data_IF_367520442526
#
_entry.id   IF_367520442526
#
_cell.length_a   1.000
_cell.length_b   1.000
_cell.length_c   1.000
_cell.angle_alpha   90.00
_cell.angle_beta   90.00
_cell.angle_gamma   90.00
#
_symmetry.space_group_name_H-M   'P 1'
#
loop_
_entity.id
_entity.type
_entity.pdbx_description
1 polymer ?
#
# COMPACT_ATOMS: atom_id res chain seq x y z
N UNK A 1 -11.05 15.75 8.25
CA UNK A 1 -11.45 14.19 8.90
C UNK A 1 -11.75 13.24 8.03
N UNK A 2 -10.80 12.44 7.70
CA UNK A 2 -11.16 10.79 6.33
C UNK A 2 -11.85 9.92 7.61
N UNK A 3 -12.95 9.49 7.15
CA UNK A 3 -13.46 8.37 7.42
C UNK A 3 -13.30 7.33 6.79
N UNK A 4 -12.12 6.61 7.84
CA UNK A 4 -11.70 5.07 6.77
C UNK A 4 -12.80 3.74 7.10
N UNK A 5 -13.70 3.43 6.53
CA UNK A 5 -14.49 2.51 6.27
C UNK A 5 -13.83 0.86 6.36
N UNK A 6 -13.42 0.21 7.63
CA UNK A 6 -12.91 -1.02 7.55
C UNK A 6 -13.81 -2.37 6.35
N UNK A 7 -12.97 -2.38 5.82
CA UNK A 7 -13.59 -3.53 4.67
C UNK A 7 -14.22 -4.99 5.72
N UNK A 8 -15.13 -5.12 5.61
CA UNK A 8 -16.14 -6.14 6.02
C UNK A 8 -16.56 -7.30 5.41
N UNK A 9 -15.63 -8.36 5.96
CA UNK A 9 -15.44 -9.69 4.92
C UNK A 9 -16.94 -10.16 5.07
N UNK A 10 -17.34 -10.12 3.96
CA UNK A 10 -18.57 -11.41 3.55
C UNK A 10 -18.52 -12.87 4.34
N UNK A 11 -17.15 -13.29 3.45
CA UNK A 11 -16.60 -14.65 3.63
C UNK A 11 -15.36 -14.79 4.19
N UNK A 12 -15.15 -15.79 4.59
CA UNK A 12 -13.62 -16.43 4.67
C UNK A 12 -12.71 -17.31 3.67
N UNK A 13 -11.47 -17.13 3.53
CA UNK A 13 -11.41 -17.69 2.35
C UNK A 13 -11.25 -19.12 3.25
N UNK A 14 -11.40 -20.54 2.13
CA UNK A 14 -11.54 -21.68 2.20
C UNK A 14 -10.94 -22.31 1.49
N UNK A 15 -9.67 -23.08 2.04
CA UNK A 15 -9.07 -23.78 0.81
C UNK A 15 -9.56 -25.51 0.09
N UNK A 16 -10.81 -25.45 1.06
CA UNK A 16 -11.20 -26.93 0.92
C UNK A 16 -13.10 -26.74 -0.15
N UNK A 17 -13.61 -25.28 -0.02
CA UNK A 17 -14.83 -25.01 -0.40
C UNK A 17 -14.44 -23.65 -0.99
N UNK A 18 -16.02 -22.89 -0.76
CA UNK A 18 -15.85 -21.65 -1.78
C UNK A 18 -15.62 -20.48 -0.98
N UNK A 19 -14.53 -19.86 -1.29
CA UNK A 19 -14.27 -18.37 -0.75
C UNK A 19 -12.38 -18.11 -1.11
N UNK A 20 -12.46 -17.24 -1.55
CA UNK A 20 -10.99 -16.62 -2.09
C UNK A 20 -10.76 -15.45 -0.91
N UNK A 21 -11.42 -15.73 0.51
CA UNK A 21 -11.36 -14.26 1.36
C UNK A 21 -11.42 -13.36 0.61
N UNK A 22 -10.79 -12.36 1.13
CA UNK A 22 -11.35 -10.92 0.77
C UNK A 22 -10.12 -10.00 0.32
N UNK A 23 -9.96 -9.54 -1.48
CA UNK A 23 -9.10 -8.36 -1.51
C UNK A 23 -9.80 -7.24 -1.63
N UNK A 24 -8.74 -6.27 -1.08
CA UNK A 24 -8.65 -5.04 -1.20
C UNK A 24 -7.53 -3.97 -1.63
N UNK A 25 -7.78 -3.20 -2.71
CA UNK A 25 -7.14 -2.82 -3.67
C UNK A 25 -6.49 -1.20 -2.34
N UNK A 26 -5.23 -0.67 -2.77
CA UNK A 26 -5.21 0.16 -2.27
C UNK A 26 -3.91 0.96 -3.28
N UNK A 27 -4.37 2.78 -3.18
CA UNK A 27 -3.42 3.25 -4.20
C UNK A 27 -3.00 4.69 -3.60
N UNK A 28 -1.43 5.36 -3.19
CA UNK A 28 -1.10 6.17 -2.17
C UNK A 28 -0.68 7.13 -3.18
N UNK A 29 -0.80 8.44 -3.18
CA UNK A 29 0.06 9.41 -3.34
C UNK A 29 0.34 10.60 -2.62
N UNK A 30 2.08 10.69 -2.82
CA UNK A 30 2.44 11.94 -1.75
C UNK A 30 3.36 12.76 -2.28
N UNK A 31 3.09 13.78 -2.51
CA UNK A 31 3.87 14.72 -2.84
C UNK A 31 4.57 16.51 -1.66
N UNK A 32 5.73 15.88 -1.96
CA UNK A 32 6.60 16.66 -0.92
C UNK A 32 7.75 17.52 -1.08
N UNK A 33 7.90 18.70 -0.97
CA UNK A 33 8.78 19.97 -1.48
C UNK A 33 9.69 19.53 -0.50
N UNK A 34 11.12 19.43 -0.83
CA UNK A 34 11.81 19.36 0.10
C UNK A 34 13.10 20.60 0.04
N UNK A 35 12.74 22.09 -0.83
CA UNK A 35 13.03 23.20 -1.10
C UNK A 35 13.15 23.80 -0.21
N UNK A 36 14.46 24.32 0.87
CA UNK A 36 14.46 25.01 2.27
C UNK A 36 15.63 26.21 1.60
N UNK A 37 15.15 27.46 2.32
CA UNK A 37 15.87 28.90 2.05
C UNK A 37 17.90 28.81 1.73
N UNK A 38 18.59 27.16 1.69
CA UNK A 38 19.86 26.67 1.84
C UNK A 38 19.90 25.77 1.00
N UNK A 39 19.05 24.94 0.65
CA UNK A 39 19.00 23.22 -0.42
C UNK A 39 18.00 23.42 -0.94
N UNK A 40 18.64 23.17 -2.31
CA UNK A 40 17.48 22.77 -3.21
C UNK A 40 17.15 21.40 -3.44
N UNK A 41 16.14 21.32 -2.75
CA UNK A 41 16.10 19.54 -2.14
C UNK A 41 14.71 19.28 -3.54
N UNK A 42 14.22 20.00 -3.96
CA UNK A 42 13.48 19.69 -4.94
C UNK A 42 12.19 18.91 -4.41
N UNK A 43 11.19 18.45 -5.69
CA UNK A 43 10.31 17.85 -5.17
C UNK A 43 10.01 16.45 -5.06
N UNK A 44 9.92 16.18 -4.17
CA UNK A 44 9.89 14.43 -4.42
C UNK A 44 7.92 13.92 -4.74
N UNK A 45 7.59 12.78 -5.48
CA UNK A 45 6.60 12.48 -5.79
C UNK A 45 6.78 11.33 -5.73
N UNK A 46 5.81 10.41 -4.34
CA UNK A 46 5.89 9.20 -4.28
C UNK A 46 4.20 8.77 -4.47
N UNK A 47 4.52 7.48 -5.93
CA UNK A 47 2.99 6.83 -5.91
C UNK A 47 3.07 5.43 -5.56
N UNK A 48 2.09 4.73 -4.21
CA UNK A 48 2.35 3.43 -4.05
C UNK A 48 0.90 2.55 -4.97
N UNK A 49 0.77 1.83 -5.15
CA UNK A 49 -0.01 0.74 -5.84
C UNK A 49 0.17 -0.34 -4.83
N UNK A 50 -1.26 -1.02 -4.37
CA UNK A 50 -0.80 -1.86 -2.83
C UNK A 50 -2.36 -3.42 -3.32
N UNK A 51 -1.93 -4.61 -3.17
CA UNK A 51 -3.20 -5.56 -2.78
C UNK A 51 -2.87 -6.15 -1.64
N UNK A 52 -4.27 -5.84 -0.84
CA UNK A 52 -4.27 -6.68 0.70
C UNK A 52 -5.15 -8.21 0.12
N UNK A 53 -4.56 -8.89 0.58
CA UNK A 53 -5.50 -10.43 0.30
C UNK A 53 -5.43 -10.73 1.75
N UNK A 54 -6.90 -10.62 2.23
CA UNK A 54 -7.19 -10.95 3.42
C UNK A 54 -7.80 -12.38 3.22
N UNK A 55 -6.72 -13.96 4.01
CA UNK A 55 -7.15 -15.21 4.13
C UNK A 55 -8.07 -15.29 4.70
N UNK A 56 -7.83 -15.35 6.12
CA UNK A 56 -9.10 -15.09 7.30
C UNK A 56 -8.85 -13.63 8.07
N UNK A 57 -10.00 -13.97 9.01
CA UNK A 57 -9.39 -12.27 9.87
C UNK A 57 -8.75 -12.51 10.46
N UNK A 58 -7.63 -13.70 10.74
CA UNK A 58 -6.32 -13.42 11.37
C UNK A 58 -5.37 -13.60 10.69
N UNK A 59 -5.71 -13.44 9.18
CA UNK A 59 -3.95 -13.55 8.29
C UNK A 59 -4.19 -12.74 7.20
N UNK A 60 -3.41 -12.13 6.93
CA UNK A 60 -3.70 -11.00 5.53
C UNK A 60 -1.91 -11.47 4.86
N UNK A 61 -1.80 -11.15 3.29
CA UNK A 61 -0.47 -10.86 2.47
C UNK A 61 -0.70 -9.24 2.04
N UNK A 62 0.04 -8.53 2.28
CA UNK A 62 0.00 -6.97 1.34
C UNK A 62 1.02 -7.52 0.46
N UNK A 63 0.60 -7.01 -0.94
CA UNK A 63 1.90 -6.63 -2.13
C UNK A 63 1.92 -5.04 -2.30
N UNK A 64 2.93 -4.32 -2.74
CA UNK A 64 2.79 -2.99 -2.47
C UNK A 64 3.86 -2.88 -3.38
N UNK A 65 3.74 -1.66 -4.04
CA UNK A 65 4.81 -1.44 -5.78
C UNK A 65 5.50 0.29 -5.63
N UNK A 66 6.04 0.66 -5.18
CA UNK A 66 5.70 2.32 -5.20
C UNK A 66 6.95 2.69 -5.78
N UNK A 67 6.44 4.17 -6.34
CA UNK A 67 7.81 4.43 -7.31
C UNK A 67 7.73 6.15 -6.67
N UNK A 68 9.13 5.91 -6.34
CA UNK A 68 9.19 7.09 -5.78
C UNK A 68 10.38 8.72 -6.89
N UNK A 69 9.66 9.43 -7.07
CA UNK A 69 10.64 10.30 -8.39
C UNK A 69 10.39 11.72 -7.75
N UNK A 70 11.99 12.25 -7.43
CA UNK A 70 12.43 13.43 -7.41
C UNK A 70 12.54 14.32 -8.62
N UNK A 71 11.77 15.28 -8.67
CA UNK A 71 12.31 16.04 -9.47
C UNK A 71 13.31 16.72 -9.84
N UNK A 72 13.85 16.60 -11.43
CA UNK A 72 15.44 16.98 -11.29
C UNK A 72 16.63 15.63 -10.90
N UNK A 73 16.75 14.48 -10.10
CA UNK A 73 17.75 13.52 -9.28
C UNK A 73 17.06 12.22 -9.88
N UNK A 74 15.98 12.13 -9.82
CA UNK A 74 15.96 10.55 -10.49
C UNK A 74 15.04 10.02 -10.18
N UNK A 75 14.88 8.66 -10.59
CA UNK A 75 13.27 7.97 -9.93
C UNK A 75 14.06 6.43 -8.84
N UNK A 76 13.29 6.09 -7.45
CA UNK A 76 13.52 4.73 -7.35
C UNK A 76 11.91 3.94 -7.61
N UNK A 77 12.38 2.52 -7.94
CA UNK A 77 11.08 1.97 -7.95
C UNK A 77 11.46 0.47 -6.33
N UNK A 78 10.41 0.32 -5.38
CA UNK A 78 10.66 -0.20 -4.46
C UNK A 78 9.07 -1.14 -4.51
N UNK A 79 9.70 -2.60 -4.33
CA UNK A 79 8.35 -4.16 -4.32
C UNK A 79 8.93 -4.72 -2.58
N UNK A 80 7.47 -4.76 -2.46
CA UNK A 80 7.22 -5.27 -0.80
C UNK A 80 6.09 -6.15 -0.90
N UNK A 81 6.80 -6.99 -0.32
CA UNK A 81 5.77 -8.14 0.47
C UNK A 81 5.38 -8.14 1.91
N UNK A 82 4.46 -8.24 2.38
CA UNK A 82 4.36 -8.74 3.83
C UNK A 82 3.72 -9.57 4.29
N UNK A 83 3.77 -10.56 5.09
CA UNK A 83 2.93 -11.44 5.81
C UNK A 83 2.29 -11.02 6.95
N UNK A 84 1.52 -11.20 7.25
CA UNK A 84 0.40 -10.79 8.82
C UNK A 84 -0.52 -11.98 9.57
N UNK A 85 -0.24 -12.16 10.49
CA UNK A 85 -0.77 -12.93 11.53
C UNK A 85 -0.70 -12.01 13.00
N UNK A 86 -2.29 -12.21 13.02
CA UNK A 86 -2.94 -11.47 14.29
C UNK A 86 -3.51 -12.54 15.35
N UNK A 87 -3.08 -12.70 16.12
CA UNK A 87 -2.93 -13.41 17.55
C UNK A 87 -4.10 -13.51 18.59
#
# INVERSE_FOLDING_TARGET
MGYFKRVSQKSNFNPTGKGIGAVELVARYSSTDYSDKSIEGGILNDMTIGVNWHINPATKFSFDFTSAKLVSIGSSNIFQMKFQVAF
#
